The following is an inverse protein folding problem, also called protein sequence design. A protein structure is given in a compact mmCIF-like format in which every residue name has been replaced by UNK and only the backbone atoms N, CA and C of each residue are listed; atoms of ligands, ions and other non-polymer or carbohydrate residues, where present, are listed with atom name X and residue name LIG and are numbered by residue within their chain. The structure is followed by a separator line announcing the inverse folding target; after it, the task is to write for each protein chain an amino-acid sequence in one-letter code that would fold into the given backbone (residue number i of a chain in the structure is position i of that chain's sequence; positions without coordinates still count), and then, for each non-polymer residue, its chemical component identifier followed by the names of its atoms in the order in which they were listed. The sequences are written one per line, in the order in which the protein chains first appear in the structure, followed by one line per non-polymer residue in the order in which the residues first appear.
data_IF_660390927972
#
_entry.id   IF_660390927972
#
_cell.length_a   1.000
_cell.length_b   1.000
_cell.length_c   1.000
_cell.angle_alpha   90.00
_cell.angle_beta   90.00
_cell.angle_gamma   90.00
#
_symmetry.space_group_name_H-M   'P 1'
#
loop_
_entity.id
_entity.type
_entity.pdbx_description
1 polymer ?
#
# COMPACT_ATOMS: atom_id res chain seq x y z
N UNK A 1 11.22 -9.37 57.09
CA UNK A 1 11.40 -9.96 55.82
C UNK A 1 9.63 -10.73 55.78
N UNK A 2 9.54 -11.30 56.66
CA UNK A 2 8.33 -11.94 56.54
C UNK A 2 7.09 -11.45 56.32
N UNK A 3 6.71 -10.05 56.75
CA UNK A 3 5.28 -9.41 56.42
C UNK A 3 5.34 -8.60 54.70
N UNK A 4 6.56 -8.95 54.56
CA UNK A 4 5.84 -8.64 52.92
C UNK A 4 6.06 -9.33 51.89
N UNK A 5 6.49 -10.98 52.18
CA UNK A 5 6.30 -11.81 51.05
C UNK A 5 4.96 -12.36 51.18
N UNK A 6 4.22 -12.22 52.51
CA UNK A 6 3.00 -12.50 52.63
C UNK A 6 1.67 -11.50 52.37
N UNK A 7 1.94 -10.80 51.83
CA UNK A 7 1.72 -9.74 50.82
C UNK A 7 2.05 -9.73 49.51
N UNK A 8 2.79 -10.37 49.45
CA UNK A 8 2.84 -10.36 47.74
C UNK A 8 2.28 -11.86 47.20
N UNK A 9 2.42 -12.64 48.24
CA UNK A 9 1.25 -13.92 47.94
C UNK A 9 -0.24 -13.89 47.94
N UNK A 10 -0.43 -13.17 48.74
CA UNK A 10 -2.08 -12.76 48.91
C UNK A 10 -2.80 -11.61 47.60
N UNK A 11 -1.73 -10.63 47.55
CA UNK A 11 -1.85 -10.41 45.83
C UNK A 11 -1.89 -11.40 44.73
N UNK A 12 -1.11 -12.43 44.46
CA UNK A 12 -1.12 -13.53 43.70
C UNK A 12 -2.65 -14.37 43.52
N UNK A 13 -2.97 -14.65 44.80
CA UNK A 13 -3.62 -15.17 44.61
C UNK A 13 -5.53 -14.78 44.70
N UNK A 14 -5.59 -13.58 44.85
CA UNK A 14 -6.50 -12.06 44.21
C UNK A 14 -6.76 -12.25 42.76
N UNK A 15 -5.59 -12.54 42.04
CA UNK A 15 -5.54 -12.33 40.23
C UNK A 15 -5.81 -14.12 39.81
N UNK A 16 -6.16 -15.29 40.71
CA UNK A 16 -6.19 -16.53 40.24
C UNK A 16 -7.62 -17.19 40.16
N UNK A 17 -8.33 -16.33 40.85
CA UNK A 17 -9.95 -16.35 40.36
C UNK A 17 -10.73 -16.38 39.14
N UNK A 18 -11.34 -17.60 38.40
CA UNK A 18 -11.30 -17.95 36.89
C UNK A 18 -12.65 -16.59 36.45
N UNK A 19 -13.42 -16.31 38.05
CA UNK A 19 -14.50 -15.34 37.30
C UNK A 19 -14.11 -13.87 37.29
N UNK A 20 -12.88 -13.27 37.78
CA UNK A 20 -12.08 -12.42 37.63
C UNK A 20 -11.30 -12.38 36.43
N UNK A 21 -10.44 -13.23 35.59
CA UNK A 21 -10.17 -13.10 34.40
C UNK A 21 -11.55 -13.39 33.34
N UNK A 22 -12.27 -14.11 33.84
CA UNK A 22 -13.72 -13.84 32.89
C UNK A 22 -14.20 -12.68 32.57
N UNK A 23 -14.56 -12.10 34.07
CA UNK A 23 -14.99 -10.47 33.42
C UNK A 23 -13.71 -9.76 32.58
N UNK A 24 -12.59 -9.74 32.89
CA UNK A 24 -11.95 -8.84 32.35
C UNK A 24 -11.68 -8.89 31.14
N UNK A 25 -11.58 -10.48 30.92
CA UNK A 25 -11.87 -11.05 29.31
C UNK A 25 -12.84 -9.94 28.54
N UNK A 26 -14.48 -10.28 29.24
CA UNK A 26 -15.29 -9.42 28.43
C UNK A 26 -15.31 -8.33 28.31
N UNK A 27 -14.91 -7.71 29.20
CA UNK A 27 -14.99 -6.64 29.68
C UNK A 27 -13.89 -5.42 28.33
N UNK A 28 -12.57 -6.37 28.06
CA UNK A 28 -11.91 -6.04 26.79
C UNK A 28 -12.06 -6.81 25.81
N UNK A 29 -12.80 -7.94 25.59
CA UNK A 29 -13.74 -8.03 24.54
C UNK A 29 -14.63 -6.92 23.98
N UNK A 30 -15.49 -6.62 25.08
CA UNK A 30 -16.99 -5.12 24.60
C UNK A 30 -15.83 -4.45 24.27
N UNK A 31 -15.01 -3.77 24.86
CA UNK A 31 -14.46 -3.01 24.41
C UNK A 31 -13.31 -2.74 22.96
N UNK A 32 -12.87 -4.17 22.76
CA UNK A 32 -12.48 -4.44 21.46
C UNK A 32 -13.55 -4.49 20.44
N UNK A 33 -14.85 -5.02 20.88
CA UNK A 33 -16.24 -4.64 19.92
C UNK A 33 -16.81 -3.47 19.49
N UNK A 34 -16.68 -2.49 20.29
CA UNK A 34 -17.12 -0.82 20.93
C UNK A 34 -15.91 -0.66 19.96
N UNK A 35 -15.04 -0.87 20.06
CA UNK A 35 -13.54 0.46 19.04
C UNK A 35 -13.90 0.00 17.89
N UNK A 36 -14.37 -1.38 17.26
CA UNK A 36 -13.96 -2.24 16.09
C UNK A 36 -15.43 -1.69 15.28
N UNK A 37 -16.63 -1.67 16.38
CA UNK A 37 -18.34 -1.08 15.58
C UNK A 37 -18.64 0.20 15.63
N UNK A 38 -17.61 0.97 16.65
CA UNK A 38 -18.05 2.46 17.25
C UNK A 38 -17.55 3.71 15.85
N UNK A 39 -17.41 3.04 15.12
CA UNK A 39 -17.00 3.98 13.72
C UNK A 39 -17.67 3.49 12.20
N UNK A 40 -19.15 3.30 12.37
CA UNK A 40 -20.56 3.34 11.29
C UNK A 40 -20.95 4.66 11.10
N UNK A 41 -20.28 5.95 11.52
CA UNK A 41 -21.14 7.23 11.35
C UNK A 41 -20.06 8.04 11.24
N UNK A 42 -19.25 8.27 10.31
CA UNK A 42 -18.15 9.56 10.45
C UNK A 42 -18.93 10.43 8.82
N UNK A 43 -20.06 10.93 9.15
CA UNK A 43 -20.31 12.55 7.98
C UNK A 43 -19.22 12.81 7.87
N UNK A 44 -19.06 13.30 6.31
CA UNK A 44 -17.80 14.19 6.04
C UNK A 44 -18.51 15.50 6.62
N UNK A 45 -17.94 15.99 7.54
CA UNK A 45 -17.92 17.54 7.29
C UNK A 45 -16.95 18.13 6.88
N UNK A 46 -17.40 18.87 5.26
CA UNK A 46 -17.07 19.96 4.53
C UNK A 46 -17.26 21.08 5.52
N UNK A 47 -15.83 21.79 5.73
CA UNK A 47 -15.70 23.07 6.27
C UNK A 47 -16.22 24.04 5.77
N UNK A 48 -17.57 24.56 5.86
CA UNK A 48 -18.42 25.99 5.33
C UNK A 48 -18.11 26.77 6.38
N UNK A 49 -17.34 27.90 5.64
CA UNK A 49 -16.98 29.21 6.77
C UNK A 49 -18.08 30.01 6.27
N UNK A 50 -18.79 30.16 7.82
CA UNK A 50 -20.12 31.27 8.13
C UNK A 50 -20.45 32.24 7.08
N UNK A 51 -22.06 31.91 6.29
CA UNK A 51 -22.73 32.69 6.07
C UNK A 51 -23.97 32.76 7.40
N UNK A 52 -24.45 33.99 7.20
CA UNK A 52 -25.67 34.22 8.37
C UNK A 52 -26.91 33.36 7.74
N UNK A 53 -28.05 33.16 9.31
CA UNK A 53 -28.78 31.94 9.60
C UNK A 53 -30.33 32.66 9.14
N UNK A 54 -30.76 32.00 8.39
CA UNK A 54 -32.29 32.47 7.75
C UNK A 54 -32.95 31.56 8.25
N UNK A 55 -34.40 31.72 8.53
CA UNK A 55 -35.54 31.28 9.58
C UNK A 55 -35.57 30.21 9.10
N UNK A 56 -36.47 28.97 9.31
CA UNK A 56 -36.75 27.70 9.10
C UNK A 56 -37.93 27.61 8.30
N UNK A 57 -38.26 27.21 7.10
CA UNK A 57 -38.23 27.04 6.21
C UNK A 57 -39.15 25.47 6.51
N UNK A 58 -40.61 25.06 6.52
CA UNK A 58 -41.62 23.70 6.75
C UNK A 58 -41.27 22.64 5.97
N UNK A 59 -40.24 21.54 6.06
CA UNK A 59 -40.16 20.64 5.26
C UNK A 59 -41.49 19.73 4.98
N UNK A 60 -41.95 20.05 3.52
CA UNK A 60 -42.58 19.39 3.06
C UNK A 60 -41.49 18.12 2.62
N UNK A 61 -41.78 16.88 2.93
CA UNK A 61 -41.52 15.67 2.82
C UNK A 61 -42.15 14.92 1.57
N UNK A 62 -41.93 15.41 0.28
CA UNK A 62 -42.57 14.98 -0.89
C UNK A 62 -41.85 13.28 -0.99
N UNK A 63 -42.97 12.11 -1.00
CA UNK A 63 -42.35 10.88 -1.25
C UNK A 63 -41.31 10.89 -2.63
N UNK A 64 -40.20 10.35 -2.14
CA UNK A 64 -39.00 9.82 -3.12
C UNK A 64 -39.73 9.05 -4.15
N UNK A 65 -39.64 9.67 -5.32
CA UNK A 65 -40.05 8.68 -6.44
C UNK A 65 -39.69 7.02 -6.37
N UNK A 66 -40.77 6.26 -6.49
CA UNK A 66 -39.74 4.70 -6.49
C UNK A 66 -39.46 4.12 -7.82
N UNK A 67 -38.44 4.41 -8.19
CA UNK A 67 -37.25 4.37 -9.31
C UNK A 67 -37.35 2.85 -9.43
N UNK A 68 -37.60 2.40 -10.50
CA UNK A 68 -37.02 0.97 -10.99
C UNK A 68 -35.06 0.80 -11.67
N UNK A 69 -34.67 0.25 -11.46
CA UNK A 69 -33.57 -0.21 -11.36
C UNK A 69 -33.28 -1.01 -12.37
N UNK A 70 -32.28 -0.66 -13.69
CA UNK A 70 -32.10 -1.97 -14.57
C UNK A 70 -30.51 -1.31 -14.96
N UNK A 71 -29.78 -2.52 -14.82
CA UNK A 71 -28.29 -2.55 -15.36
C UNK A 71 -28.04 -3.22 -16.71
N UNK A 72 -27.25 -2.38 -17.20
CA UNK A 72 -26.73 -3.00 -18.77
C UNK A 72 -25.01 -3.04 -18.25
N UNK A 73 -24.85 -4.50 -19.40
CA UNK A 73 -23.33 -4.06 -19.42
C UNK A 73 -22.94 -4.06 -20.52
N UNK A 74 -22.34 -2.84 -20.56
CA UNK A 74 -21.01 -2.34 -22.13
C UNK A 74 -20.48 -3.46 -22.79
N UNK A 75 -21.26 -3.82 -24.33
CA UNK A 75 -20.59 -4.69 -24.94
C UNK A 75 -19.57 -4.47 -25.94
N UNK A 76 -18.72 -5.48 -26.22
CA UNK A 76 -17.64 -5.22 -26.76
C UNK A 76 -17.98 -4.29 -28.51
N UNK A 77 -17.73 -2.68 -29.06
CA UNK A 77 -18.44 -2.29 -30.02
C UNK A 77 -19.92 -1.38 -29.67
N UNK A 78 -20.13 -1.76 -28.53
CA UNK A 78 -21.40 -1.24 -28.34
C UNK A 78 -21.18 0.55 -28.09
N UNK A 79 -22.16 1.38 -28.04
CA UNK A 79 -22.05 2.46 -28.07
C UNK A 79 -23.12 3.31 -26.74
N UNK A 80 -23.38 4.34 -26.43
CA UNK A 80 -23.76 4.75 -25.91
C UNK A 80 -25.44 5.03 -25.89
N UNK A 81 -25.10 5.26 -27.51
CA UNK A 81 -26.50 5.64 -28.53
C UNK A 81 -27.37 4.30 -28.80
N UNK A 82 -26.43 3.02 -28.65
CA UNK A 82 -27.16 1.97 -28.75
C UNK A 82 -27.66 1.23 -27.75
N UNK A 83 -26.94 1.78 -26.54
CA UNK A 83 -27.96 1.78 -25.01
C UNK A 83 -29.14 2.85 -24.70
N UNK A 84 -28.93 3.74 -25.30
CA UNK A 84 -30.08 4.68 -24.97
C UNK A 84 -31.17 4.44 -25.59
N UNK A 85 -30.78 4.20 -27.09
CA UNK A 85 -32.32 3.48 -27.50
C UNK A 85 -33.05 2.43 -27.15
N UNK A 86 -32.40 1.57 -26.31
CA UNK A 86 -33.32 0.61 -25.68
C UNK A 86 -34.52 1.15 -24.85
N UNK A 87 -34.15 2.72 -24.32
CA UNK A 87 -35.02 3.50 -23.12
C UNK A 87 -35.77 4.66 -24.35
N UNK A 88 -36.11 4.04 -25.50
CA UNK A 88 -36.77 5.01 -26.48
C UNK A 88 -36.26 6.66 -26.82
N UNK A 89 -35.21 6.74 -26.35
CA UNK A 89 -34.52 8.03 -26.92
C UNK A 89 -34.38 8.22 -28.53
N UNK A 90 -34.97 8.88 -28.86
CA UNK A 90 -34.80 9.42 -30.28
C UNK A 90 -33.14 9.94 -30.49
N UNK A 91 -33.06 9.76 -31.76
CA UNK A 91 -31.54 10.58 -32.27
C UNK A 91 -31.39 12.17 -31.54
N UNK A 92 -32.42 12.45 -31.71
CA UNK A 92 -32.08 13.95 -31.14
C UNK A 92 -31.70 14.59 -29.73
N UNK A 93 -32.65 13.69 -28.99
CA UNK A 93 -32.46 13.31 -27.68
C UNK A 93 -30.77 12.93 -27.35
N UNK A 94 -30.56 11.59 -27.87
CA UNK A 94 -29.56 11.84 -27.45
C UNK A 94 -28.05 12.22 -28.27
N UNK A 95 -28.44 12.81 -29.37
CA UNK A 95 -27.22 14.26 -29.27
C UNK A 95 -27.35 15.23 -28.14
N UNK A 96 -28.33 15.69 -27.91
CA UNK A 96 -28.88 16.63 -26.89
C UNK A 96 -27.98 16.29 -25.69
N UNK A 97 -28.40 14.74 -24.97
CA UNK A 97 -27.51 14.30 -23.79
C UNK A 97 -25.94 14.41 -23.84
N UNK A 98 -25.62 13.89 -25.13
CA UNK A 98 -23.85 13.80 -25.09
C UNK A 98 -23.62 15.03 -25.50
N UNK A 99 -24.16 16.43 -26.06
CA UNK A 99 -23.85 17.92 -25.93
C UNK A 99 -23.53 18.47 -24.10
N UNK A 100 -24.77 18.44 -23.86
CA UNK A 100 -24.67 18.31 -22.05
C UNK A 100 -24.08 17.83 -21.57
N UNK A 101 -23.56 16.23 -21.52
CA UNK A 101 -22.73 15.65 -20.27
C UNK A 101 -21.15 16.18 -21.43
N UNK A 102 -20.97 16.37 -22.53
CA UNK A 102 -19.69 16.22 -22.27
C UNK A 102 -18.55 16.88 -21.96
N UNK A 103 -19.15 18.03 -21.60
CA UNK A 103 -18.30 19.12 -20.50
C UNK A 103 -17.51 18.17 -19.30
N UNK A 104 -18.16 17.63 -18.72
CA UNK A 104 -17.98 16.39 -17.71
C UNK A 104 -17.39 15.26 -18.02
N UNK A 105 -18.13 14.87 -18.86
CA UNK A 105 -17.59 13.35 -19.75
C UNK A 105 -17.85 13.06 -21.18
N UNK A 106 -17.11 12.33 -21.82
CA UNK A 106 -17.22 12.42 -23.41
C UNK A 106 -18.04 11.05 -22.98
N UNK A 107 -18.95 10.44 -23.34
CA UNK A 107 -19.62 9.04 -23.22
C UNK A 107 -19.31 8.37 -24.70
N UNK A 108 -18.65 8.81 -25.44
CA UNK A 108 -18.13 8.38 -26.47
C UNK A 108 -16.96 7.41 -25.60
N UNK A 109 -16.81 7.42 -24.74
CA UNK A 109 -15.33 6.98 -23.76
C UNK A 109 -16.05 5.86 -23.09
N UNK A 110 -17.06 5.33 -23.33
CA UNK A 110 -17.74 3.94 -22.29
C UNK A 110 -17.16 2.59 -22.53
N UNK A 111 -16.54 1.84 -22.15
CA UNK A 111 -15.61 0.97 -22.30
C UNK A 111 -16.43 -0.46 -21.70
N UNK A 112 -16.45 -1.40 -23.00
CA UNK A 112 -16.85 -2.75 -22.83
C UNK A 112 -16.85 -3.28 -21.38
N UNK A 113 -17.16 -3.96 -20.93
CA UNK A 113 -17.09 -5.05 -19.70
C UNK A 113 -17.53 -3.95 -18.55
N UNK A 114 -17.72 -2.61 -18.44
CA UNK A 114 -18.76 -1.60 -17.70
C UNK A 114 -20.06 -1.96 -17.28
N UNK A 115 -20.66 -2.02 -15.85
CA UNK A 115 -21.94 -1.83 -15.66
C UNK A 115 -22.70 0.09 -16.06
N UNK A 116 -23.64 -0.23 -16.54
CA UNK A 116 -24.47 1.42 -16.43
C UNK A 116 -25.29 1.07 -15.80
N UNK A 117 -26.11 1.90 -14.84
CA UNK A 117 -27.42 1.80 -13.78
C UNK A 117 -28.46 2.67 -14.42
N UNK A 118 -29.40 2.18 -14.58
CA UNK A 118 -30.66 3.36 -15.01
C UNK A 118 -31.22 2.98 -14.22
N UNK A 119 -32.17 4.10 -14.01
CA UNK A 119 -32.81 4.56 -12.90
C UNK A 119 -34.19 4.80 -13.69
N UNK A 120 -35.12 4.68 -13.53
CA UNK A 120 -36.97 4.48 -14.50
C UNK A 120 -37.84 5.08 -13.52
N UNK A 121 -38.52 6.12 -13.98
CA UNK A 121 -39.72 6.64 -13.37
C UNK A 121 -40.91 5.40 -13.20
N UNK A 122 -42.09 5.75 -12.62
CA UNK A 122 -43.60 5.03 -12.48
C UNK A 122 -43.71 4.83 -14.45
N UNK A 123 -43.36 5.42 -15.26
CA UNK A 123 -43.65 5.52 -16.19
C UNK A 123 -42.60 4.59 -17.54
N UNK A 124 -41.39 4.41 -17.03
CA UNK A 124 -40.80 3.91 -18.20
C UNK A 124 -39.85 4.99 -18.08
N UNK A 125 -39.55 6.10 -17.88
CA UNK A 125 -38.91 7.33 -18.40
C UNK A 125 -37.61 7.18 -17.68
N UNK A 126 -36.52 7.26 -18.28
CA UNK A 126 -34.71 8.03 -17.50
C UNK A 126 -35.19 8.70 -17.23
N UNK A 127 -35.00 8.76 -15.39
CA UNK A 127 -35.10 9.43 -14.43
C UNK A 127 -33.42 10.11 -14.64
N UNK A 128 -32.64 8.87 -14.71
CA UNK A 128 -31.10 9.20 -14.32
C UNK A 128 -30.06 8.02 -14.77
N UNK A 129 -28.88 8.22 -14.74
CA UNK A 129 -27.98 6.68 -14.87
C UNK A 129 -26.96 7.35 -14.44
N UNK A 130 -26.03 6.00 -14.33
CA UNK A 130 -24.78 5.98 -13.25
C UNK A 130 -23.98 5.26 -14.42
N UNK A 131 -23.16 5.73 -14.44
CA UNK A 131 -21.70 5.00 -15.22
C UNK A 131 -20.13 5.19 -14.37
N UNK A 132 -19.84 3.57 -14.00
CA UNK A 132 -18.52 3.80 -13.28
C UNK A 132 -17.18 4.10 -14.14
N UNK A 133 -16.86 5.27 -14.29
CA UNK A 133 -15.80 6.03 -15.12
C UNK A 133 -14.62 4.97 -14.14
N UNK A 134 -14.08 5.19 -13.33
CA UNK A 134 -12.45 4.39 -13.14
C UNK A 134 -12.73 3.71 -11.44
N UNK A 135 -11.69 3.83 -10.73
CA UNK A 135 -11.81 3.26 -9.61
C UNK A 135 -12.15 4.37 -8.60
N UNK A 136 -12.25 5.42 -8.77
CA UNK A 136 -12.52 6.48 -7.59
C UNK A 136 -13.84 6.91 -7.93
N UNK A 137 -14.14 7.36 -9.36
CA UNK A 137 -15.48 8.15 -9.91
C UNK A 137 -16.43 7.56 -10.45
N UNK A 138 -17.75 7.67 -10.25
CA UNK A 138 -19.06 7.00 -11.06
C UNK A 138 -18.98 8.98 -11.80
N UNK A 139 -19.66 8.56 -12.78
CA UNK A 139 -20.76 9.99 -13.71
C UNK A 139 -21.80 9.54 -13.25
N UNK A 140 -22.73 10.61 -13.02
CA UNK A 140 -24.32 10.51 -12.51
C UNK A 140 -25.11 11.54 -13.86
N UNK A 141 -25.75 11.16 -14.78
CA UNK A 141 -26.55 11.94 -14.73
C UNK A 141 -27.90 11.91 -15.11
N UNK A 142 -28.61 13.15 -14.68
CA UNK A 142 -30.03 13.17 -14.16
C UNK A 142 -30.42 13.93 -15.16
N UNK A 143 -31.62 13.51 -15.28
CA UNK A 143 -33.19 14.01 -16.07
C UNK A 143 -33.24 15.53 -15.59
N UNK A 144 -33.63 16.29 -16.21
CA UNK A 144 -34.73 18.00 -15.06
C UNK A 144 -35.34 18.69 -16.36
N UNK A 145 -36.11 19.23 -15.88
CA UNK A 145 -36.54 20.45 -16.84
C UNK A 145 -36.23 20.79 -18.28
N UNK A 146 -34.54 21.04 -17.51
CA UNK A 146 -33.53 21.90 -18.80
C UNK A 146 -32.97 21.19 -19.56
N UNK A 147 -33.08 19.53 -19.49
CA UNK A 147 -32.53 18.54 -20.35
C UNK A 147 -31.94 17.71 -19.22
N UNK A 148 -30.59 17.50 -19.13
CA UNK A 148 -29.70 16.71 -18.28
C UNK A 148 -28.18 17.51 -17.79
N UNK A 149 -28.17 16.96 -16.71
CA UNK A 149 -27.08 17.25 -15.86
C UNK A 149 -26.26 16.61 -15.54
N UNK A 150 -24.85 16.32 -15.65
CA UNK A 150 -23.82 15.54 -15.38
C UNK A 150 -22.91 15.88 -14.20
N UNK A 151 -22.55 14.53 -13.41
CA UNK A 151 -21.44 15.09 -12.40
C UNK A 151 -20.58 13.94 -12.22
N UNK A 152 -19.29 14.18 -11.95
CA UNK A 152 -18.43 12.94 -11.28
C UNK A 152 -18.46 12.93 -10.69
N UNK A 153 -18.90 12.16 -9.65
CA UNK A 153 -19.00 11.70 -7.84
C UNK A 153 -18.15 10.17 -7.31
N UNK A 154 -17.21 10.44 -6.46
CA UNK A 154 -16.50 9.65 -5.60
C UNK A 154 -17.65 8.53 -5.62
N UNK A 155 -16.88 7.13 -5.73
CA UNK A 155 -17.56 5.62 -5.30
C UNK A 155 -17.67 5.54 -3.73
N UNK A 156 -18.71 5.12 -3.59
CA UNK A 156 -19.48 5.25 -2.31
C UNK A 156 -18.75 3.91 -1.45
N UNK A 157 -17.55 3.65 -1.36
CA UNK A 157 -16.84 2.61 -0.56
C UNK A 157 -16.79 2.84 0.70
N UNK A 158 -17.28 1.93 1.28
CA UNK A 158 -17.31 1.08 2.83
C UNK A 158 -16.11 0.80 2.67
N UNK A 159 -15.05 1.32 3.91
CA UNK A 159 -14.15 1.43 4.38
C UNK A 159 -13.96 0.80 5.11
N UNK A 160 -13.62 -0.42 5.79
CA UNK A 160 -13.40 -1.53 6.75
C UNK A 160 -11.91 -1.87 7.13
N UNK A 161 -11.49 -1.45 8.57
CA UNK A 161 -10.24 -1.81 9.06
C UNK A 161 -9.95 -3.27 9.18
N UNK A 162 -8.97 -3.58 8.96
CA UNK A 162 -8.66 -5.15 9.35
C UNK A 162 -7.33 -5.45 9.89
N UNK A 163 -6.80 -6.42 11.09
CA UNK A 163 -5.76 -6.37 10.99
C UNK A 163 -5.39 -8.24 11.31
N UNK A 164 -4.73 -8.04 10.27
CA UNK A 164 -3.89 -9.40 10.36
C UNK A 164 -2.73 -9.63 11.19
N UNK A 165 -2.53 -10.93 11.58
CA UNK A 165 -0.88 -11.47 12.03
C UNK A 165 -0.78 -13.03 11.83
N UNK A 166 0.79 -12.95 11.80
CA UNK A 166 0.86 -14.13 11.36
C UNK A 166 2.56 -14.32 11.79
N UNK A 167 3.14 -16.15 11.05
CA UNK A 167 4.54 -16.42 11.78
C UNK A 167 4.79 -16.81 10.73
N UNK A 168 5.87 -16.42 10.09
CA UNK A 168 6.70 -17.12 8.89
C UNK A 168 7.28 -18.21 8.79
N UNK A 169 6.62 -19.40 7.77
CA UNK A 169 7.12 -20.67 7.61
C UNK A 169 7.67 -21.26 6.37
N UNK A 170 7.54 -20.31 5.15
CA UNK A 170 8.56 -20.22 4.32
C UNK A 170 8.40 -19.28 3.64
N UNK A 171 7.53 -18.19 3.28
CA UNK A 171 7.40 -16.92 2.59
C UNK A 171 6.57 -16.53 3.32
N UNK A 172 6.90 -14.85 2.73
CA UNK A 172 5.89 -13.91 2.98
C UNK A 172 4.52 -14.29 2.56
N UNK A 173 4.52 -14.07 1.24
CA UNK A 173 3.24 -14.38 0.20
C UNK A 173 1.98 -15.76 0.79
N UNK A 174 2.74 -16.37 1.05
CA UNK A 174 1.84 -17.74 1.44
C UNK A 174 1.42 -17.85 2.71
N UNK A 175 2.23 -17.08 3.60
CA UNK A 175 2.19 -16.43 4.73
C UNK A 175 0.83 -15.59 5.34
N UNK A 176 0.96 -14.77 4.44
CA UNK A 176 0.02 -14.00 4.10
C UNK A 176 -1.30 -14.08 3.44
N UNK A 177 -1.25 -15.21 2.44
CA UNK A 177 -2.41 -15.84 1.12
C UNK A 177 -3.08 -16.81 2.84
N UNK A 178 -2.45 -17.28 3.91
CA UNK A 178 -2.62 -17.98 4.51
C UNK A 178 -4.12 -17.56 5.63
N UNK A 179 -3.82 -16.17 5.72
CA UNK A 179 -4.96 -15.82 6.70
C UNK A 179 -5.73 -14.70 5.67
N UNK A 180 -6.27 -15.80 3.89
CA UNK A 180 -6.99 -15.05 3.27
C UNK A 180 -6.91 -13.62 2.67
N UNK A 181 -5.77 -13.12 2.83
CA UNK A 181 -5.08 -12.00 1.91
C UNK A 181 -5.06 -12.43 1.08
N UNK A 182 -4.49 -11.49 -0.29
CA UNK A 182 -3.37 -11.57 -1.63
C UNK A 182 -2.46 -10.80 -1.24
N UNK A 183 -1.37 -11.55 -2.39
CA UNK A 183 0.20 -11.28 -2.57
C UNK A 183 0.21 -9.68 -2.67
N UNK A 184 -0.86 -8.73 -2.61
CA UNK A 184 -0.64 -7.14 -3.10
C UNK A 184 -0.48 -7.02 -1.28
N UNK A 185 -1.09 -7.36 -0.57
CA UNK A 185 -0.74 -6.66 0.93
C UNK A 185 0.49 -7.46 1.16
N UNK A 186 0.80 -8.72 1.22
CA UNK A 186 2.65 -8.81 1.57
C UNK A 186 3.46 -8.06 0.26
N UNK A 187 3.24 -7.98 -0.40
CA UNK A 187 4.15 -6.42 -1.15
C UNK A 187 3.97 -5.41 -0.73
N UNK A 188 2.95 -4.91 -0.71
CA UNK A 188 3.03 -3.50 0.12
C UNK A 188 3.90 -3.83 1.66
N UNK A 189 3.59 -4.60 2.45
CA UNK A 189 4.04 -4.90 3.97
C UNK A 189 5.73 -4.52 3.48
N UNK A 190 5.92 -5.42 2.53
CA UNK A 190 7.44 -5.55 1.84
C UNK A 190 8.00 -4.25 1.78
N UNK A 191 7.69 -3.56 0.60
CA UNK A 191 7.95 -2.09 0.55
C UNK A 191 8.10 -1.22 1.36
N UNK A 192 7.31 -1.17 2.43
CA UNK A 192 7.06 -0.43 3.32
C UNK A 192 8.49 -0.57 4.60
N UNK A 193 8.62 -1.67 4.20
CA UNK A 193 10.47 -1.99 5.59
C UNK A 193 11.53 -2.34 4.49
N UNK A 194 11.24 -2.08 3.47
CA UNK A 194 12.28 -2.40 1.92
C UNK A 194 13.77 -1.58 2.09
N UNK A 195 13.80 -0.77 3.16
CA UNK A 195 14.97 -0.04 3.41
C UNK A 195 15.48 -0.83 4.67
N UNK A 196 15.02 -1.68 5.20
CA UNK A 196 15.62 -2.13 6.78
C UNK A 196 15.67 -3.59 6.61
N UNK A 197 14.60 -4.73 5.40
CA UNK A 197 14.80 -5.96 5.88
C UNK A 197 14.60 -6.52 3.82
N UNK A 198 15.60 -7.13 3.34
CA UNK A 198 15.80 -7.56 2.44
C UNK A 198 14.31 -8.87 2.73
N UNK A 199 13.23 -9.21 2.32
CA UNK A 199 12.55 -9.83 2.23
C UNK A 199 12.81 -11.19 1.91
N UNK A 200 13.85 -11.33 0.56
CA UNK A 200 14.23 -12.50 0.49
C UNK A 200 15.29 -13.42 1.36
N UNK A 201 16.07 -12.25 1.64
CA UNK A 201 17.52 -12.40 2.56
C UNK A 201 17.35 -12.87 3.60
N UNK A 202 16.41 -11.80 4.12
CA UNK A 202 16.54 -11.51 6.12
C UNK A 202 15.60 -12.46 6.46
N UNK A 203 14.47 -12.89 5.89
CA UNK A 203 13.48 -13.71 6.43
C UNK A 203 13.94 -14.95 6.95
N UNK A 204 13.26 -15.02 8.27
CA UNK A 204 13.86 -16.40 8.97
C UNK A 204 12.09 -17.10 8.65
N UNK A 205 12.11 -18.79 9.01
CA UNK A 205 11.03 -19.67 9.73
C UNK A 205 10.93 -18.76 11.59
N UNK A 206 9.56 -18.52 11.81
CA UNK A 206 9.45 -18.03 13.04
C UNK A 206 9.47 -16.28 12.96
N UNK A 207 10.00 -15.48 11.98
CA UNK A 207 9.40 -14.51 12.11
C UNK A 207 7.90 -14.08 11.84
N UNK A 208 7.50 -13.22 12.66
CA UNK A 208 6.45 -12.63 12.86
C UNK A 208 5.92 -11.33 12.30
N UNK A 209 4.79 -10.93 11.83
CA UNK A 209 3.72 -9.54 11.27
C UNK A 209 2.78 -9.48 12.29
N UNK A 210 2.77 -8.13 12.01
CA UNK A 210 1.30 -7.43 12.53
C UNK A 210 0.73 -6.89 11.56
N UNK A 211 -0.11 -6.44 10.59
CA UNK A 211 -0.47 -5.25 9.96
C UNK A 211 -1.89 -4.97 9.84
N UNK A 212 -2.65 -3.60 10.18
CA UNK A 212 -3.62 -3.08 10.42
C UNK A 212 -3.73 -2.36 8.99
N UNK A 213 -4.81 -2.24 8.62
CA UNK A 213 -4.82 -2.12 7.09
C UNK A 213 -6.21 -1.94 6.16
N UNK A 214 -6.61 -1.25 5.62
CA UNK A 214 -8.30 -0.81 5.05
C UNK A 214 -8.41 -1.88 4.18
N UNK A 215 -9.74 -2.37 3.65
CA UNK A 215 -10.44 -2.81 2.74
C UNK A 215 -11.34 -1.72 2.12
N UNK A 216 -11.88 -1.81 1.01
CA UNK A 216 -12.91 -1.11 0.23
C UNK A 216 -13.74 -2.58 -0.53
N UNK A 217 -14.91 -1.87 0.36
CA UNK A 217 -16.38 -2.71 -0.38
C UNK A 217 -17.36 -1.79 -0.75
N UNK A 218 -17.50 -1.99 -2.20
CA UNK A 218 -18.72 -1.53 -3.00
C UNK A 218 -19.58 -2.58 -2.77
N UNK A 219 -21.19 -1.75 -2.76
CA UNK A 219 -22.45 -2.58 -2.25
C UNK A 219 -22.06 -3.80 -1.32
N UNK A 220 -21.21 -3.94 -0.25
CA UNK A 220 -20.76 -5.33 0.25
C UNK A 220 -19.84 -6.40 -0.46
N UNK A 221 -19.35 -6.17 -1.16
CA UNK A 221 -18.50 -6.72 -2.39
C UNK A 221 -16.94 -6.32 -2.00
N UNK A 222 -16.27 -6.66 -1.68
CA UNK A 222 -15.10 -6.40 -1.61
C UNK A 222 -14.31 -6.17 -3.13
N UNK A 223 -13.59 -5.05 -2.96
CA UNK A 223 -13.20 -4.29 -4.67
C UNK A 223 -11.01 -4.41 -4.19
N UNK A 224 -11.07 -3.65 -2.86
CA UNK A 224 -9.78 -3.47 -3.17
C UNK A 224 -9.40 -2.85 -1.88
N UNK A 225 -7.73 -3.14 -1.90
CA UNK A 225 -7.20 -2.64 -0.57
C UNK A 225 -7.20 -1.19 -0.47
N UNK A 226 -7.15 -0.94 0.70
CA UNK A 226 -6.78 0.82 1.13
C UNK A 226 -5.13 0.68 1.74
N UNK A 227 -4.65 1.44 2.09
CA UNK A 227 -3.55 1.96 3.00
C UNK A 227 -3.35 0.90 4.11
N UNK A 228 -1.67 0.30 4.04
CA UNK A 228 -1.57 -0.43 5.83
C UNK A 228 -1.64 1.38 6.39
N UNK A 229 -2.14 1.12 7.69
CA UNK A 229 -2.28 2.13 8.41
C UNK A 229 -1.15 2.00 9.42
N UNK A 230 -1.11 0.74 10.01
CA UNK A 230 0.05 -0.05 10.87
C UNK A 230 0.73 -1.03 10.50
N UNK A 231 2.09 -1.61 10.75
CA UNK A 231 2.51 -2.85 10.46
C UNK A 231 3.71 -2.63 11.73
N UNK A 232 3.73 -4.05 12.02
CA UNK A 232 4.93 -4.17 12.81
C UNK A 232 5.67 -6.29 12.42
N UNK A 233 6.67 -5.71 12.39
CA UNK A 233 7.68 -7.04 12.14
C UNK A 233 8.57 -7.47 12.29
N UNK A 234 8.64 -8.00 12.82
CA UNK A 234 9.65 -8.99 13.85
C UNK A 234 10.64 -9.74 13.03
N UNK A 235 11.85 -9.41 12.55
CA UNK A 235 12.65 -9.79 12.00
C UNK A 235 14.11 -10.66 12.38
N UNK A 236 14.23 -11.81 12.83
CA UNK A 236 15.53 -12.24 13.47
C UNK A 236 15.51 -11.60 15.01
N UNK A 237 14.35 -11.77 15.61
CA UNK A 237 14.66 -11.07 16.93
C UNK A 237 14.10 -9.38 17.05
N UNK A 238 14.18 -8.65 15.90
CA UNK A 238 14.72 -7.54 16.28
C UNK A 238 13.06 -6.70 15.01
N UNK A 239 12.50 -6.10 16.19
CA UNK A 239 11.22 -5.78 15.90
C UNK A 239 11.49 -4.81 15.17
N UNK A 240 10.60 -4.07 13.87
CA UNK A 240 10.07 -2.62 12.93
C UNK A 240 8.91 -2.41 12.93
N UNK A 241 9.11 -1.29 13.62
CA UNK A 241 7.37 -0.61 13.46
C UNK A 241 7.29 0.87 12.42
N UNK A 242 5.77 0.43 11.21
CA UNK A 242 5.69 1.59 10.42
C UNK A 242 3.99 2.12 10.66
N UNK A 243 4.10 3.26 11.18
CA UNK A 243 2.57 3.90 11.29
C UNK A 243 2.79 5.01 10.64
N UNK A 244 1.20 5.44 9.22
CA UNK A 244 1.42 5.65 8.03
C UNK A 244 0.75 6.77 8.92
N UNK A 245 1.02 7.93 8.42
CA UNK A 245 0.92 9.58 8.58
C UNK A 245 -0.02 10.39 7.04
N UNK A 246 -0.89 10.96 7.04
CA UNK A 246 -1.09 11.91 6.43
C UNK A 246 -1.06 13.30 6.55
N UNK A 247 -0.04 13.87 6.21
CA UNK A 247 -0.32 15.51 6.19
C UNK A 247 -1.06 16.12 5.72
N UNK A 248 -1.79 16.94 7.01
CA UNK A 248 -3.25 17.44 6.64
C UNK A 248 -3.27 19.11 5.73
N UNK A 249 -1.79 19.31 5.54
CA UNK A 249 -1.59 20.31 4.68
C UNK A 249 -1.62 20.14 3.26
N UNK A 250 -0.91 18.90 2.43
CA UNK A 250 -0.76 18.36 1.77
C UNK A 250 -1.47 17.38 1.37
N UNK A 251 -1.64 16.91 1.59
CA UNK A 251 -2.20 15.55 1.50
C UNK A 251 -1.40 14.30 1.50
N UNK A 252 -0.19 14.86 1.10
CA UNK A 252 1.26 13.54 0.97
C UNK A 252 0.92 12.69 2.40
N UNK A 253 1.08 11.69 2.69
CA UNK A 253 1.59 10.45 3.20
C UNK A 253 2.99 9.58 3.37
N UNK A 254 3.33 9.59 4.25
CA UNK A 254 4.48 8.06 4.42
C UNK A 254 4.37 7.96 5.60
N UNK A 255 5.44 6.76 5.90
CA UNK A 255 5.39 5.57 7.30
C UNK A 255 6.48 5.73 8.07
N UNK A 256 6.05 6.54 9.02
CA UNK A 256 7.22 6.82 10.30
C UNK A 256 7.04 5.94 11.30
N UNK A 257 8.63 5.19 12.41
CA UNK A 257 8.39 4.94 13.60
C UNK A 257 8.05 5.76 14.44
N UNK A 258 7.89 5.35 15.57
CA UNK A 258 6.79 5.82 16.76
C UNK A 258 7.57 7.63 17.03
N UNK A 259 8.85 7.48 16.70
CA UNK A 259 9.66 8.79 16.93
C UNK A 259 9.67 10.00 16.28
N UNK A 260 8.87 9.65 14.80
CA UNK A 260 8.57 9.86 13.68
C UNK A 260 9.93 10.56 12.67
N UNK A 261 10.89 9.45 13.11
CA UNK A 261 12.07 9.03 12.06
C UNK A 261 11.47 7.86 10.74
N UNK A 262 11.47 8.47 9.44
CA UNK A 262 11.04 8.45 8.37
C UNK A 262 11.41 6.94 8.12
N UNK A 263 10.65 5.65 7.96
CA UNK A 263 10.86 4.20 7.51
C UNK A 263 11.86 4.54 5.97
N UNK A 264 11.74 5.47 5.31
CA UNK A 264 12.64 5.43 3.81
C UNK A 264 13.92 5.91 4.32
N UNK A 265 14.84 5.63 3.95
CA UNK A 265 16.33 6.00 4.12
C UNK A 265 16.77 6.08 3.17
N UNK A 266 18.43 6.98 2.89
CA UNK A 266 18.89 7.33 1.56
C UNK A 266 18.62 6.14 0.69
N UNK A 267 19.45 5.12 0.83
CA UNK A 267 18.91 3.76 0.13
C UNK A 267 18.84 2.76 0.22
N UNK A 268 17.46 2.17 -0.62
CA UNK A 268 17.10 0.98 -0.39
C UNK A 268 18.25 -0.28 -0.26
N UNK A 269 17.53 -1.05 0.69
CA UNK A 269 18.48 -2.08 1.04
C UNK A 269 19.01 -3.72 -0.27
N UNK A 270 18.17 -3.56 -0.82
CA UNK A 270 18.84 -3.89 -2.33
C UNK A 270 18.09 -3.48 -3.38
N UNK A 271 18.87 -3.81 -4.78
CA UNK A 271 18.18 -3.06 -5.78
C UNK A 271 17.35 -4.13 -6.60
N UNK A 272 17.25 -5.73 -6.01
CA UNK A 272 16.32 -6.12 -6.98
C UNK A 272 15.13 -6.81 -5.82
N UNK A 273 13.97 -6.87 -6.13
CA UNK A 273 12.98 -7.44 -5.15
C UNK A 273 12.98 -8.87 -5.24
N UNK A 274 13.41 -9.97 -4.25
CA UNK A 274 13.76 -11.16 -4.05
C UNK A 274 14.50 -12.00 -4.69
N UNK A 275 15.81 -11.36 -4.78
CA UNK A 275 17.10 -11.63 -5.60
C UNK A 275 18.12 -12.50 -4.45
N UNK A 276 18.52 -14.04 -4.85
CA UNK A 276 19.82 -14.53 -3.89
C UNK A 276 20.84 -13.76 -3.85
N UNK A 277 21.56 -13.45 -3.45
CA UNK A 277 22.90 -12.88 -3.57
C UNK A 277 23.95 -14.38 -2.73
N UNK A 278 24.72 -14.25 -4.24
CA UNK A 278 25.91 -15.09 -4.92
C UNK A 278 27.12 -14.94 -4.30
N UNK A 279 27.54 -13.63 -4.62
CA UNK A 279 28.59 -13.35 -3.95
C UNK A 279 28.58 -12.04 -3.56
N UNK A 280 29.25 -11.87 -2.11
CA UNK A 280 29.52 -10.81 -1.46
C UNK A 280 30.90 -9.59 -1.49
N UNK A 281 30.45 -8.50 -1.13
CA UNK A 281 31.75 -7.84 -0.99
C UNK A 281 32.63 -8.53 -0.50
N UNK A 282 34.01 -7.92 -1.00
CA UNK A 282 35.59 -8.29 -0.33
C UNK A 282 36.54 -7.90 -1.22
N UNK A 283 37.59 -7.93 -0.55
CA UNK A 283 38.90 -7.10 -0.57
C UNK A 283 39.47 -8.22 -1.53
N UNK A 284 39.69 -9.14 -1.34
CA UNK A 284 40.39 -10.48 -2.15
C UNK A 284 38.95 -11.51 -1.89
N UNK A 285 39.15 -11.94 -3.64
CA UNK A 285 38.26 -13.14 -3.65
C UNK A 285 39.02 -14.09 -4.76
N UNK A 286 39.28 -15.41 -4.91
CA UNK A 286 39.41 -15.62 -6.19
C UNK A 286 38.08 -15.32 -7.19
N UNK A 287 38.83 -15.63 -8.18
CA UNK A 287 37.78 -14.93 -9.65
C UNK A 287 37.56 -15.61 -9.98
N UNK A 288 35.94 -16.35 -10.40
CA UNK A 288 35.69 -17.25 -10.46
C UNK A 288 36.09 -17.85 -12.42
N UNK A 289 36.26 -16.72 -13.17
CA UNK A 289 36.95 -17.15 -14.56
C UNK A 289 38.31 -17.07 -14.58
N UNK A 290 39.04 -15.85 -14.42
CA UNK A 290 40.31 -15.39 -14.27
C UNK A 290 41.52 -16.45 -13.05
N UNK A 291 40.33 -17.09 -12.25
CA UNK A 291 41.44 -18.03 -11.22
C UNK A 291 42.36 -17.37 -10.52
N UNK A 292 42.34 -15.98 -10.57
CA UNK A 292 43.12 -14.91 -9.48
C UNK A 292 42.58 -14.16 -8.49
N UNK A 293 43.17 -13.78 -7.24
CA UNK A 293 42.67 -13.48 -6.36
C UNK A 293 42.29 -11.97 -6.35
N UNK A 294 41.34 -11.33 -6.51
CA UNK A 294 41.22 -10.10 -6.89
C UNK A 294 39.97 -9.58 -6.04
N UNK A 295 40.12 -8.18 -5.88
CA UNK A 295 38.75 -7.45 -4.53
C UNK A 295 37.45 -7.74 -5.74
N UNK A 296 36.23 -8.03 -5.02
CA UNK A 296 34.66 -7.92 -5.73
C UNK A 296 34.32 -6.60 -4.43
N UNK A 297 34.72 -5.49 -5.22
CA UNK A 297 33.47 -4.24 -4.81
C UNK A 297 31.80 -4.42 -5.40
N UNK A 298 31.57 -5.13 -4.92
CA UNK A 298 30.26 -5.33 -5.17
C UNK A 298 29.72 -6.25 -4.52
N UNK A 299 28.03 -6.79 -4.83
CA UNK A 299 28.11 -7.37 -4.32
C UNK A 299 26.38 -8.47 -5.50
N UNK A 300 27.02 -9.39 -5.90
CA UNK A 300 26.13 -10.19 -6.72
C UNK A 300 25.13 -10.59 -6.33
N UNK A 301 23.50 -10.15 -6.97
CA UNK A 301 22.59 -10.73 -7.04
C UNK A 301 22.24 -11.46 -8.17
N UNK A 302 21.77 -13.13 -7.74
CA UNK A 302 21.32 -13.62 -9.05
C UNK A 302 19.89 -13.85 -9.24
N UNK A 303 19.31 -13.34 -10.02
CA UNK A 303 18.25 -13.37 -10.83
C UNK A 303 17.84 -13.40 -12.27
N UNK A 304 16.56 -14.11 -12.98
CA UNK A 304 16.37 -14.35 -13.80
C UNK A 304 16.31 -13.21 -14.58
N UNK A 305 16.94 -13.66 -16.09
CA UNK A 305 16.96 -12.36 -16.88
C UNK A 305 15.70 -11.91 -17.33
N UNK A 306 16.13 -10.52 -17.49
CA UNK A 306 14.55 -9.63 -17.64
C UNK A 306 14.36 -9.07 -16.13
N UNK A 307 14.71 -9.57 -15.18
CA UNK A 307 14.53 -9.40 -13.70
C UNK A 307 14.29 -7.81 -13.76
N UNK A 308 13.00 -7.10 -13.08
CA UNK A 308 13.85 -5.61 -12.93
C UNK A 308 14.52 -5.06 -12.14
N UNK A 309 15.57 -4.28 -12.09
CA UNK A 309 16.93 -3.36 -11.91
C UNK A 309 16.03 -2.17 -11.13
N UNK A 310 15.97 -1.78 -9.95
CA UNK A 310 15.41 -0.44 -9.14
C UNK A 310 17.05 0.04 -8.89
N UNK A 311 16.88 2.05 -9.31
CA UNK A 311 17.62 2.45 -8.71
C UNK A 311 17.22 2.70 -6.67
N UNK A 312 18.50 2.50 -6.06
CA UNK A 312 18.24 1.96 -4.85
C UNK A 312 18.26 3.69 -4.17
N UNK A 313 18.62 4.88 -4.63
CA UNK A 313 18.44 5.73 -4.30
C UNK A 313 17.96 7.01 -5.35
N UNK A 314 17.23 8.19 -5.01
CA UNK A 314 17.10 9.24 -5.74
C UNK A 314 18.24 9.81 -6.08
N UNK A 315 18.46 9.51 -7.76
CA UNK A 315 19.63 10.17 -8.74
C UNK A 315 19.68 11.05 -9.52
N UNK A 316 20.93 10.55 -10.58
CA UNK A 316 21.18 11.27 -11.41
C UNK A 316 21.50 10.53 -12.24
N UNK A 317 21.62 10.31 -13.58
CA UNK A 317 22.25 9.14 -14.62
C UNK A 317 23.55 9.73 -15.20
N UNK A 318 24.67 9.12 -14.42
CA UNK A 318 25.93 9.83 -15.37
C UNK A 318 26.45 9.07 -16.27
N UNK A 319 26.25 7.70 -16.41
CA UNK A 319 27.04 6.71 -17.43
C UNK A 319 25.45 5.47 -17.69
N UNK A 320 25.50 5.52 -19.08
CA UNK A 320 24.43 4.34 -19.57
C UNK A 320 24.89 3.83 -21.06
N UNK A 321 25.76 2.81 -20.75
CA UNK A 321 25.90 1.96 -22.12
C UNK A 321 27.06 0.86 -21.54
N UNK A 322 28.15 0.10 -22.61
CA UNK A 322 28.83 -0.81 -22.79
C UNK A 322 30.17 -0.27 -21.96
N UNK A 323 30.51 -1.19 -20.71
CA UNK A 323 31.97 -0.52 -20.10
C UNK A 323 32.90 -1.71 -19.78
N UNK A 324 33.41 -2.47 -21.20
CA UNK A 324 34.30 -3.56 -21.24
C UNK A 324 34.04 -4.77 -20.30
N UNK A 325 34.33 -5.52 -19.06
CA UNK A 325 34.15 -6.78 -18.54
C UNK A 325 32.90 -6.32 -17.58
N UNK A 326 32.09 -5.25 -17.04
CA UNK A 326 31.30 -4.52 -16.78
C UNK A 326 30.18 -4.88 -17.69
N UNK A 327 30.17 -5.16 -18.89
CA UNK A 327 29.46 -5.20 -19.88
C UNK A 327 28.07 -4.29 -20.16
N UNK A 328 26.84 -4.29 -20.08
CA UNK A 328 26.12 -3.05 -20.09
C UNK A 328 25.74 -2.88 -18.43
N UNK A 329 25.94 -1.17 -18.26
CA UNK A 329 25.98 -0.41 -17.31
C UNK A 329 25.30 0.46 -16.52
N UNK A 330 24.74 0.71 -15.83
CA UNK A 330 24.21 2.33 -15.45
C UNK A 330 25.25 2.63 -14.22
N UNK A 331 25.42 3.98 -14.26
CA UNK A 331 26.14 4.51 -12.77
C UNK A 331 25.43 5.49 -12.39
N UNK A 332 24.73 5.46 -11.35
CA UNK A 332 23.99 7.11 -10.55
C UNK A 332 24.76 7.58 -9.55
N UNK A 333 24.61 9.21 -9.76
CA UNK A 333 25.68 9.88 -8.57
C UNK A 333 24.28 10.19 -8.17
N UNK A 334 23.97 10.58 -6.58
CA UNK A 334 23.41 10.58 -5.55
C UNK A 334 24.25 12.50 -5.16
N UNK A 335 23.27 12.35 -3.96
CA UNK A 335 23.39 13.43 -3.14
C UNK A 335 23.99 12.76 -1.95
N UNK A 336 25.12 13.77 -1.04
CA UNK A 336 26.12 13.53 -0.37
C UNK A 336 27.53 12.78 -0.63
N UNK A 337 28.03 12.66 -2.03
CA UNK A 337 28.82 11.97 -2.71
C UNK A 337 28.75 10.25 -2.84
N UNK A 338 27.78 9.87 -2.71
CA UNK A 338 27.41 8.49 -3.09
C UNK A 338 27.48 8.30 -5.10
N UNK A 339 27.71 7.33 -5.25
CA UNK A 339 27.63 6.57 -6.72
C UNK A 339 26.97 5.25 -6.66
N UNK A 340 26.12 4.63 -7.00
CA UNK A 340 25.75 3.64 -7.71
C UNK A 340 25.69 3.17 -8.81
N UNK A 341 26.70 1.93 -9.19
CA UNK A 341 27.13 0.80 -10.22
C UNK A 341 26.08 -0.32 -10.42
N UNK A 342 25.49 -0.39 -11.46
CA UNK A 342 24.52 -1.26 -11.97
C UNK A 342 24.93 -2.23 -13.48
N UNK A 343 25.53 -3.03 -12.83
CA UNK A 343 26.74 -4.24 -13.82
C UNK A 343 25.98 -5.40 -14.52
N UNK A 344 26.33 -5.98 -15.65
CA UNK A 344 25.80 -7.30 -16.44
C UNK A 344 24.40 -6.71 -16.72
N UNK A 345 23.69 -6.14 -17.24
CA UNK A 345 22.34 -5.61 -17.42
C UNK A 345 21.84 -6.50 -18.61
N UNK A 346 20.69 -6.68 -19.33
CA UNK A 346 20.36 -6.88 -20.35
C UNK A 346 19.63 -5.70 -21.26
N UNK A 347 19.25 -5.03 -20.41
CA UNK A 347 18.79 -3.92 -21.26
C UNK A 347 18.33 -2.52 -20.33
N UNK A 348 18.42 -1.64 -20.62
CA UNK A 348 17.98 -0.41 -19.99
C UNK A 348 16.60 0.18 -20.10
N UNK A 349 15.99 0.38 -19.14
CA UNK A 349 14.29 1.15 -18.93
C UNK A 349 14.23 2.14 -20.01
N UNK A 350 13.14 2.25 -20.13
CA UNK A 350 12.80 3.83 -21.04
C UNK A 350 12.98 4.83 -19.93
N UNK A 351 13.48 5.58 -20.93
CA UNK A 351 13.50 6.81 -20.92
C UNK A 351 15.12 7.18 -19.70
N UNK A 352 15.94 5.97 -19.93
CA UNK A 352 17.21 5.96 -18.73
C UNK A 352 18.37 6.70 -19.99
N UNK A 353 19.10 7.93 -19.78
CA UNK A 353 19.78 8.33 -20.64
C UNK A 353 20.40 9.33 -19.40
N UNK A 354 21.63 9.54 -20.15
CA UNK A 354 22.76 10.02 -19.32
C UNK A 354 22.16 11.64 -19.25
N UNK A 355 22.18 12.50 -18.15
CA UNK A 355 21.44 12.99 -17.32
C UNK A 355 19.90 13.11 -16.82
N UNK A 356 19.31 11.77 -16.78
CA UNK A 356 18.25 11.68 -16.32
C UNK A 356 18.18 11.77 -14.98
N UNK A 357 17.08 12.31 -14.40
CA UNK A 357 17.15 12.29 -13.41
C UNK A 357 15.96 10.80 -12.48
N UNK A 358 16.26 10.26 -11.72
CA UNK A 358 16.07 8.87 -10.96
C UNK A 358 15.40 8.68 -9.87
N UNK A 359 14.20 7.91 -9.65
CA UNK A 359 13.87 8.23 -8.13
C UNK A 359 14.46 6.93 -7.87
N UNK A 360 14.46 6.57 -5.96
CA UNK A 360 14.46 5.97 -5.44
C UNK A 360 13.01 4.58 -5.87
N UNK A 361 13.75 3.52 -6.12
CA UNK A 361 13.01 2.63 -6.47
C UNK A 361 12.24 2.51 -7.62
N UNK A 362 12.70 3.68 -8.76
CA UNK A 362 12.53 3.02 -10.22
C UNK A 362 13.25 2.13 -10.57
N UNK A 363 12.68 1.80 -12.05
CA UNK A 363 13.08 0.37 -12.24
C UNK A 363 14.06 1.55 -13.89
N UNK A 364 15.06 1.16 -13.26
CA UNK A 364 16.47 1.19 -14.37
C UNK A 364 16.77 0.94 -15.63
N UNK A 365 16.99 -0.67 -15.80
CA UNK A 365 17.09 -1.97 -16.51
C UNK A 365 16.51 -3.45 -15.89
N UNK A 366 17.26 -3.98 -16.87
CA UNK A 366 16.98 -5.39 -16.63
C UNK A 366 18.09 -6.20 -16.10
N UNK A 367 17.90 -7.31 -15.30
CA UNK A 367 19.47 -8.44 -14.88
C UNK A 367 19.57 -9.22 -16.55
N UNK A 368 20.88 -8.98 -16.51
CA UNK A 368 21.32 -9.83 -17.87
C UNK A 368 22.49 -10.81 -17.58
N UNK A 369 23.36 -11.26 -18.52
CA UNK A 369 24.68 -11.20 -18.43
C UNK A 369 26.03 -11.21 -19.35
N UNK A 370 25.54 -9.76 -19.44
CA UNK A 370 26.65 -9.33 -20.11
C UNK A 370 28.06 -9.14 -19.82
N UNK A 371 28.46 -8.68 -20.33
CA UNK A 371 30.34 -9.00 -19.70
C UNK A 371 30.58 -9.60 -19.84
N UNK A 372 31.62 -9.73 -18.48
CA UNK A 372 33.04 -10.83 -18.01
C UNK A 372 31.79 -11.27 -16.72
N UNK A 373 30.24 -12.22 -17.35
CA UNK A 373 29.41 -12.85 -16.26
C UNK A 373 29.56 -14.56 -16.80
N UNK A 374 29.27 -14.97 -15.23
CA UNK A 374 29.28 -16.91 -15.40
C UNK A 374 28.12 -17.03 -15.25
N UNK A 375 27.03 -16.22 -15.67
CA UNK A 375 25.49 -16.56 -15.34
C UNK A 375 24.68 -15.23 -15.25
N UNK A 376 23.15 -15.65 -14.97
CA UNK A 376 21.96 -14.10 -14.93
C UNK A 376 22.78 -13.64 -13.69
N UNK A 377 23.04 -12.89 -13.57
CA UNK A 377 22.80 -11.03 -12.14
C UNK A 377 23.30 -10.05 -11.87
N UNK A 378 23.16 -9.60 -11.12
CA UNK A 378 23.41 -8.12 -10.97
C UNK A 378 24.60 -8.00 -10.07
N UNK A 379 25.66 -7.30 -10.57
CA UNK A 379 26.75 -6.96 -9.34
C UNK A 379 26.08 -4.65 -9.93
N UNK A 380 25.92 -5.08 -8.38
CA UNK A 380 25.72 -4.33 -6.96
C UNK A 380 26.76 -3.43 -6.51
N UNK A 381 27.17 -1.82 -7.21
CA UNK A 381 28.28 -1.66 -6.12
C UNK A 381 28.04 -0.10 -5.62
N UNK A 382 28.30 0.42 -4.89
CA UNK A 382 28.13 1.69 -4.27
C UNK A 382 29.45 2.28 -3.83
N UNK A 383 30.06 3.58 -4.51
CA UNK A 383 31.06 4.01 -3.81
C UNK A 383 30.77 5.46 -2.90
N UNK A 384 31.22 5.54 -2.10
CA UNK A 384 30.90 6.96 -1.02
C UNK A 384 32.43 7.63 -0.85
N UNK A 385 32.13 9.16 -1.64
CA UNK A 385 33.27 9.83 -1.72
C UNK A 385 34.93 9.15 -2.01
N UNK A 386 34.42 8.68 -3.82
CA UNK A 386 35.59 7.62 -4.50
C UNK A 386 35.72 6.57 -3.87
N UNK A 387 35.47 6.24 -2.81
CA UNK A 387 35.88 5.04 -2.05
C UNK A 387 34.58 3.89 -2.33
N UNK A 388 35.16 2.16 -2.56
CA UNK A 388 34.12 1.21 -2.84
C UNK A 388 33.57 1.08 -1.02
N UNK A 389 32.45 0.70 -0.98
CA UNK A 389 31.69 0.44 0.04
C UNK A 389 31.27 -1.38 0.02
N UNK A 390 30.97 -1.67 1.23
CA UNK A 390 30.47 -2.78 1.35
C UNK A 390 28.75 -2.60 1.47
N UNK A 391 27.87 -2.41 0.45
CA UNK A 391 26.18 -2.38 0.29
C UNK A 391 25.54 -3.29 1.51
N UNK A 392 26.13 -4.15 2.06
CA UNK A 392 25.38 -4.83 2.93
C UNK A 392 25.51 -4.54 4.42
N UNK A 393 26.84 -3.93 4.34
CA UNK A 393 27.34 -3.26 5.95
C UNK A 393 26.75 -2.01 6.51
N UNK A 394 26.84 -1.79 5.06
CA UNK A 394 26.67 0.29 5.08
C UNK A 394 25.26 0.61 5.87
N UNK A 395 25.22 1.24 6.86
CA UNK A 395 24.15 1.94 6.86
C UNK A 395 24.08 3.57 7.26
N UNK A 396 22.50 3.37 6.11
CA UNK A 396 21.92 4.57 5.76
C UNK A 396 21.47 5.31 6.52
N UNK A 397 21.38 6.96 6.34
CA UNK A 397 20.40 7.54 7.33
C UNK A 397 18.49 7.37 6.57
N UNK A 398 17.74 7.66 7.69
CA UNK A 398 16.17 8.58 7.48
C UNK A 398 16.90 9.34 6.56
N UNK A 399 15.47 9.93 6.01
CA UNK A 399 15.69 11.20 5.23
C UNK A 399 14.15 11.41 5.58
N UNK A 400 13.82 12.55 5.25
CA UNK A 400 12.86 13.63 5.62
C UNK A 400 12.07 13.16 6.87
N UNK A 401 12.28 13.05 8.18
CA UNK A 401 11.82 12.95 9.04
C UNK A 401 10.17 13.60 9.12
N UNK A 402 9.23 13.54 10.17
CA UNK A 402 8.13 13.76 10.07
C UNK A 402 8.15 14.98 11.07
N UNK A 403 7.56 16.31 10.00
CA UNK A 403 7.97 17.88 10.92
C UNK A 403 7.24 18.13 12.09
N UNK A 404 7.73 18.47 12.62
CA UNK A 404 7.72 18.52 14.17
C UNK A 404 6.80 18.59 14.82
N UNK A 405 5.85 19.91 14.38
CA UNK A 405 4.27 20.31 14.21
C UNK A 405 3.71 19.16 14.44
N UNK A 406 3.42 17.89 13.35
CA UNK A 406 2.71 17.40 13.70
C UNK A 406 2.87 16.14 14.67
N UNK A 407 4.31 16.07 15.14
CA UNK A 407 4.68 14.81 15.74
C UNK A 407 3.77 14.61 17.00
N UNK A 408 3.09 14.85 17.84
CA UNK A 408 2.09 14.95 18.56
C UNK A 408 0.60 14.60 18.22
N UNK A 409 0.37 14.82 16.84
CA UNK A 409 -1.08 14.02 16.57
C UNK A 409 -0.84 13.23 15.68
N UNK A 410 0.47 12.52 15.62
CA UNK A 410 0.92 11.81 15.00
C UNK A 410 1.00 10.62 15.84
N UNK A 411 1.90 10.66 17.01
CA UNK A 411 2.04 9.97 18.25
C UNK A 411 0.75 9.19 19.00
N UNK A 412 -0.15 10.42 18.83
CA UNK A 412 -1.69 10.15 19.32
C UNK A 412 -2.28 9.00 18.34
N UNK A 413 -1.99 9.28 17.13
CA UNK A 413 -2.85 8.25 16.32
C UNK A 413 -2.30 6.91 16.42
N UNK A 414 -0.50 6.73 16.47
CA UNK A 414 0.26 5.67 16.42
C UNK A 414 0.05 4.88 17.48
N UNK A 415 -0.20 5.50 18.68
CA UNK A 415 -0.50 5.04 19.97
C UNK A 415 -1.70 3.94 20.02
N UNK A 416 -2.71 4.34 19.30
CA UNK A 416 -3.90 3.34 19.18
C UNK A 416 -3.24 1.96 18.35
N UNK A 417 -2.73 2.16 17.38
CA UNK A 417 -2.48 0.74 16.52
C UNK A 417 -1.59 0.29 17.25
N UNK A 418 -0.44 0.65 18.39
CA UNK A 418 0.49 0.37 19.12
C UNK A 418 -0.38 -0.73 20.26
N UNK A 419 -1.48 -0.03 20.68
CA UNK A 419 -2.24 -0.81 21.50
C UNK A 419 -3.25 -2.14 21.10
N UNK A 420 -3.69 -1.90 19.75
CA UNK A 420 -4.17 -2.66 18.99
C UNK A 420 -3.24 -4.19 18.99
N UNK A 421 -1.76 -4.22 18.94
CA UNK A 421 -0.73 -4.88 18.44
C UNK A 421 -0.65 -5.75 20.20
N UNK A 422 -0.33 -4.75 20.96
CA UNK A 422 -0.37 -5.20 22.54
C UNK A 422 -1.41 -5.90 23.20
N UNK A 423 -2.36 -5.71 23.21
CA UNK A 423 -3.72 -6.78 23.12
C UNK A 423 -3.68 -7.49 22.53
N UNK A 424 -3.18 -8.32 20.95
CA UNK A 424 -3.38 -9.08 20.71
C UNK A 424 -2.13 -10.04 20.98
N UNK A 425 -0.86 -9.50 21.37
CA UNK A 425 0.19 -10.31 22.38
C UNK A 425 -0.49 -10.80 23.04
N UNK A 426 -1.00 -10.06 24.14
CA UNK A 426 -1.78 -10.27 25.41
C UNK A 426 -2.37 -11.65 25.20
N UNK A 427 -3.95 -11.81 24.08
CA UNK A 427 -4.52 -12.80 23.86
C UNK A 427 -4.17 -13.67 23.38
N UNK A 428 -2.83 -14.25 22.26
CA UNK A 428 -1.79 -14.91 22.40
C UNK A 428 -1.27 -15.86 22.98
N UNK A 429 -0.89 -15.18 23.76
CA UNK A 429 -0.13 -15.86 25.35
C UNK A 429 -1.00 -16.51 26.20
N UNK A 430 -2.49 -16.41 25.88
CA UNK A 430 -3.05 -16.63 27.21
C UNK A 430 -4.82 -17.23 26.60
N UNK A 431 -4.81 -17.67 25.48
CA UNK A 431 -5.48 -17.90 24.80
C UNK A 431 -5.27 -19.39 23.81
N UNK A 432 -5.40 -20.38 24.00
CA UNK A 432 -5.30 -21.38 22.74
C UNK A 432 -5.55 -21.06 21.55
N UNK A 433 -4.74 -21.06 19.92
CA UNK A 433 -4.83 -20.80 18.75
C UNK A 433 -6.46 -21.73 18.24
N UNK A 434 -6.83 -22.62 18.84
CA UNK A 434 -8.28 -23.27 18.61
C UNK A 434 -9.64 -22.34 19.15
N UNK A 435 -9.30 -21.71 20.21
CA UNK A 435 -10.52 -20.93 20.69
C UNK A 435 -10.47 -19.56 19.34
N UNK A 436 -9.69 -19.03 18.70
CA UNK A 436 -9.67 -17.76 17.88
C UNK A 436 -9.84 -17.67 16.65
N UNK A 437 -10.44 -19.11 16.15
CA UNK A 437 -11.14 -19.67 14.88
C UNK A 437 -12.73 -18.72 15.16
N UNK A 438 -13.50 -19.33 16.24
CA UNK A 438 -14.88 -18.90 16.59
C UNK A 438 -15.02 -17.61 16.78
N UNK A 439 -14.20 -16.53 16.86
CA UNK A 439 -14.38 -14.87 16.92
C UNK A 439 -14.17 -14.56 15.84
N UNK A 440 -13.61 -14.89 14.94
CA UNK A 440 -13.17 -14.10 13.35
C UNK A 440 -13.78 -14.57 12.36
N UNK A 441 -15.06 -15.00 12.54
CA UNK A 441 -15.82 -15.63 11.62
C UNK A 441 -17.07 -13.97 11.51
#
# INVERSE_FOLDING_TARGET
MKKVHLRIEQQRQAFSHPLFLLSYVLACGAIFLFLVFSRSSSTSQVLNKAAPKSPPSPEISSPSPKLETKEIVVKPGQTISDILALFDFSPGEIYQLRQQVKPVYDLARIIAGRKIKFFLDENNQLHSFEYQVDEQQFLRVTRDDNGFQAELLPLPYEIKTRMIFGTITDNLIDSINNQGESDFLALALAEIFAWDIDFYLDLRRGDTYKIIFEKKYLEGRFVNYGPILAAEFTNQGRTFQAFRYTYPDTGQSDYFTFEGQSLRKEFLKSPIKFARITSRFSYSRLHPIRKVYRPHYGVDYAARIGTPVQATADGVVTFVGWNGASGRMIRLRHKNGYETFYLHLRDYASGIRRGAKVKGGQVIGYVGASGEATGPHLDYRIKYRGRYINPLAWRFRPVHPLRSEFLADFQKKARKYIFCFKIKDFFQKFIPQTLFLIFSS
#
